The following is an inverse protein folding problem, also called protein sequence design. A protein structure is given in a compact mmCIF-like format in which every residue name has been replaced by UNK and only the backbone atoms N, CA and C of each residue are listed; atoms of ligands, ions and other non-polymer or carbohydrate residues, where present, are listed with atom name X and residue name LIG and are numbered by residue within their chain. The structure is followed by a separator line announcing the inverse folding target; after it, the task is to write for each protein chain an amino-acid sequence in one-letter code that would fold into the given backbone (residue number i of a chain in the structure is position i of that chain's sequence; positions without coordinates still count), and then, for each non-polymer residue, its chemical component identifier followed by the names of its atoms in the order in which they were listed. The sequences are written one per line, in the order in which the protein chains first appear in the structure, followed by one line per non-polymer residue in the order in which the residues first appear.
data_IF_695152365741
#
_entry.id   IF_695152365741
#
_cell.length_a   1.000
_cell.length_b   1.000
_cell.length_c   1.000
_cell.angle_alpha   90.00
_cell.angle_beta   90.00
_cell.angle_gamma   90.00
#
_symmetry.space_group_name_H-M   'P 1'
#
loop_
_entity.id
_entity.type
_entity.pdbx_description
1 polymer ?
#
# COMPACT_ATOMS: atom_id res chain seq x y z
N UNK A 1 20.95 3.84 -24.87
CA UNK A 1 21.81 3.34 -23.49
C UNK A 1 20.58 2.89 -22.49
N UNK A 2 20.55 1.60 -22.67
CA UNK A 2 19.25 0.65 -22.00
C UNK A 2 20.03 1.07 -20.00
N UNK A 3 18.55 1.98 -19.25
CA UNK A 3 18.99 2.08 -18.41
C UNK A 3 18.72 0.69 -17.27
N UNK A 4 19.97 0.38 -16.86
CA UNK A 4 19.57 -1.01 -15.94
C UNK A 4 18.23 -0.54 -14.83
N UNK A 5 17.30 -1.49 -14.92
CA UNK A 5 16.23 -0.86 -13.85
C UNK A 5 16.77 -0.95 -12.78
N UNK A 6 16.05 -0.27 -11.80
CA UNK A 6 16.68 0.45 -10.35
C UNK A 6 16.51 -0.88 -9.16
N UNK A 7 16.07 -2.02 -9.31
CA UNK A 7 16.09 -2.62 -8.55
C UNK A 7 17.47 -4.36 -8.65
N UNK A 8 17.87 -3.94 -10.07
CA UNK A 8 19.71 -4.36 -9.96
C UNK A 8 20.43 -3.59 -9.42
N UNK A 9 20.50 -2.29 -8.61
CA UNK A 9 21.10 -2.16 -7.88
C UNK A 9 20.95 -2.54 -6.31
N UNK A 10 19.83 -3.30 -6.35
CA UNK A 10 19.38 -3.54 -4.85
C UNK A 10 19.59 -5.10 -4.73
N UNK A 11 19.91 -5.75 -5.62
CA UNK A 11 20.35 -7.64 -6.06
C UNK A 11 19.03 -8.26 -5.82
N UNK A 12 18.08 -7.42 -6.60
CA UNK A 12 16.27 -8.29 -6.59
C UNK A 12 16.15 -8.89 -7.85
N UNK A 13 15.51 -10.19 -7.90
CA UNK A 13 15.27 -10.54 -9.43
C UNK A 13 14.05 -10.19 -9.65
N UNK A 14 13.73 -9.83 -10.91
CA UNK A 14 12.49 -9.45 -11.88
C UNK A 14 11.14 -9.79 -10.87
N UNK A 15 11.26 -11.21 -10.11
CA UNK A 15 9.44 -11.40 -9.68
C UNK A 15 10.20 -10.81 -8.27
N UNK A 16 10.95 -11.14 -7.42
CA UNK A 16 10.78 -10.43 -6.23
C UNK A 16 10.85 -8.77 -6.05
N UNK A 17 11.09 -8.38 -7.28
CA UNK A 17 11.31 -6.87 -7.29
C UNK A 17 9.40 -6.51 -7.99
N UNK A 18 8.86 -7.36 -8.14
CA UNK A 18 7.43 -7.06 -8.89
C UNK A 18 6.67 -7.15 -7.68
N UNK A 19 7.10 -8.39 -6.87
CA UNK A 19 6.34 -8.82 -5.06
C UNK A 19 6.17 -6.94 -4.56
N UNK A 20 7.02 -6.77 -4.32
CA UNK A 20 7.80 -5.48 -3.43
C UNK A 20 7.19 -4.20 -4.13
N UNK A 21 7.16 -3.75 -5.93
CA UNK A 21 6.46 -2.71 -6.52
C UNK A 21 4.85 -3.08 -6.60
N UNK A 22 4.35 -4.10 -6.24
CA UNK A 22 3.24 -4.44 -6.65
C UNK A 22 2.08 -4.23 -5.13
N UNK A 23 2.77 -4.78 -4.00
CA UNK A 23 2.67 -4.97 -2.43
C UNK A 23 1.65 -3.90 -2.15
N UNK A 24 2.36 -2.30 -2.17
CA UNK A 24 1.72 -1.36 -1.89
C UNK A 24 0.46 -0.81 -2.30
N UNK A 25 0.37 -1.01 -3.83
CA UNK A 25 -0.83 -0.93 -4.50
C UNK A 25 -2.18 -2.06 -4.16
N UNK A 26 -1.51 -3.28 -3.70
CA UNK A 26 -2.56 -4.51 -3.14
C UNK A 26 -2.63 -4.23 -1.62
N UNK A 27 -2.12 -3.86 -1.03
CA UNK A 27 -2.32 -2.75 0.50
C UNK A 27 -3.39 -1.93 0.39
N UNK A 28 -3.26 -1.39 -0.70
CA UNK A 28 -4.64 0.06 -1.04
C UNK A 28 -5.35 -0.19 -1.01
N UNK A 29 -5.49 -1.36 -2.16
CA UNK A 29 -6.80 -2.25 -2.49
C UNK A 29 -7.82 -3.36 -1.28
N UNK A 30 -6.49 -3.58 -0.35
CA UNK A 30 -7.48 -4.72 0.73
C UNK A 30 -7.65 -3.96 1.94
N UNK A 31 -7.27 -2.32 1.84
CA UNK A 31 -7.45 -1.24 2.90
C UNK A 31 -8.84 -0.70 2.52
N UNK A 32 -9.04 -0.71 1.55
CA UNK A 32 -10.09 -0.33 0.08
C UNK A 32 -11.60 -1.12 0.55
N UNK A 33 -11.17 -2.21 0.82
CA UNK A 33 -12.19 -3.54 1.26
C UNK A 33 -12.65 -4.02 2.37
N UNK A 34 -11.14 -3.62 3.28
CA UNK A 34 -11.59 -4.24 4.64
C UNK A 34 -12.86 -4.06 5.31
N UNK A 35 -13.49 -2.97 4.59
CA UNK A 35 -15.13 -2.59 5.57
C UNK A 35 -16.29 -3.42 4.57
N UNK A 36 -17.09 -4.16 4.86
CA UNK A 36 -18.00 -4.74 4.25
C UNK A 36 -19.31 -4.01 3.85
N UNK A 37 -19.48 -2.48 4.67
CA UNK A 37 -20.38 -1.49 4.13
C UNK A 37 -20.03 -0.06 3.64
N UNK A 38 -18.38 -0.46 2.73
CA UNK A 38 -17.89 0.46 1.74
C UNK A 38 -18.71 0.42 0.48
N UNK A 39 -20.02 0.77 0.80
CA UNK A 39 -21.31 1.43 -0.34
C UNK A 39 -20.74 2.69 -0.58
N UNK A 40 -19.89 3.52 0.68
CA UNK A 40 -19.01 4.63 0.62
C UNK A 40 -17.26 4.03 0.06
N UNK A 41 -16.57 3.56 -0.86
CA UNK A 41 -15.76 3.13 -1.51
C UNK A 41 -15.37 4.88 -2.37
N UNK A 42 -14.59 5.51 -1.35
CA UNK A 42 -14.54 7.11 -1.76
C UNK A 42 -13.64 7.08 -2.44
N UNK A 43 -13.55 7.89 -3.43
CA UNK A 43 -12.51 8.53 -4.38
C UNK A 43 -11.38 8.97 -3.32
N UNK A 44 -11.55 9.77 -2.37
CA UNK A 44 -10.92 10.32 -1.10
C UNK A 44 -9.62 9.18 -0.85
N UNK A 45 -10.43 7.72 -0.45
CA UNK A 45 -9.68 6.74 0.03
C UNK A 45 -8.52 6.38 -1.08
N UNK A 46 -9.22 5.88 -2.13
CA UNK A 46 -7.79 5.70 -3.27
C UNK A 46 -6.85 6.81 -3.34
N UNK A 47 -7.29 8.30 -3.83
CA UNK A 47 -6.11 9.02 -3.73
C UNK A 47 -5.29 9.19 -2.91
N UNK A 48 -5.98 9.22 -1.53
CA UNK A 48 -4.96 9.58 -0.26
C UNK A 48 -4.15 8.41 -0.05
N UNK A 49 -4.51 7.20 -0.29
CA UNK A 49 -3.49 5.82 -0.44
C UNK A 49 -2.90 6.08 -1.34
N UNK A 50 -3.05 6.66 -2.87
CA UNK A 50 -2.34 6.58 -4.06
C UNK A 50 -1.01 7.93 -3.70
N UNK A 51 -1.56 9.20 -3.16
CA UNK A 51 -0.61 10.25 -2.59
C UNK A 51 0.29 9.92 -1.93
N UNK A 52 0.18 8.94 -0.51
CA UNK A 52 1.10 8.65 -0.22
C UNK A 52 1.92 6.98 -0.39
N UNK A 53 1.33 6.90 -1.44
CA UNK A 53 2.23 6.02 -2.47
C UNK A 53 3.45 6.91 -3.57
N UNK A 54 3.16 8.12 -4.09
CA UNK A 54 3.76 9.30 -4.76
C UNK A 54 4.90 9.52 -3.92
N UNK A 55 4.33 10.04 -2.64
CA UNK A 55 5.29 11.16 -1.60
C UNK A 55 6.47 9.81 -1.16
N UNK A 56 6.26 8.96 -1.14
CA UNK A 56 7.26 7.60 -1.23
C UNK A 56 8.55 8.09 -1.84
N UNK A 57 8.35 8.48 -3.24
CA UNK A 57 9.67 8.74 -3.57
C UNK A 57 10.97 9.77 -2.96
N UNK A 58 9.78 10.36 -2.42
CA UNK A 58 10.95 11.46 -1.38
C UNK A 58 11.45 11.01 -0.15
N UNK A 59 10.75 9.60 0.30
CA UNK A 59 11.57 8.88 1.42
C UNK A 59 12.96 8.80 1.05
N UNK A 60 13.69 8.85 3.07
CA UNK A 60 14.98 9.05 3.21
C UNK A 60 15.65 7.22 2.78
N UNK A 61 14.72 6.28 2.84
CA UNK A 61 15.02 5.09 2.35
C UNK A 61 14.89 4.89 0.92
N UNK A 62 16.00 4.35 -0.05
CA UNK A 62 16.40 4.18 -1.13
C UNK A 62 15.36 3.10 -1.79
N UNK A 63 15.03 1.89 -0.84
CA UNK A 63 14.42 1.25 -1.83
C UNK A 63 13.01 1.81 -1.56
N UNK A 64 12.43 2.13 -0.35
CA UNK A 64 10.81 2.90 -0.79
C UNK A 64 10.62 4.00 -1.88
N UNK A 65 11.77 5.02 -1.97
CA UNK A 65 11.72 5.90 -3.16
C UNK A 65 12.18 5.38 -4.31
N UNK A 66 12.83 3.93 -4.85
CA UNK A 66 12.84 3.57 -5.96
C UNK A 66 11.47 2.61 -5.99
N UNK A 67 10.92 2.25 -5.08
CA UNK A 67 9.92 1.06 -5.31
C UNK A 67 8.30 2.14 -5.83
N UNK A 68 8.59 3.17 -4.88
CA UNK A 68 7.04 4.11 -4.95
C UNK A 68 7.53 5.08 -6.76
N UNK A 69 8.91 5.81 -7.20
CA UNK A 69 9.03 5.76 -8.26
C UNK A 69 8.57 5.03 -9.84
N UNK A 70 9.05 3.47 -9.41
CA UNK A 70 8.42 2.33 -10.38
C UNK A 70 7.22 2.52 -10.11
N UNK A 71 6.31 2.36 -9.28
CA UNK A 71 4.90 2.70 -9.17
C UNK A 71 4.39 3.74 -10.11
N UNK A 72 4.96 4.65 -9.88
CA UNK A 72 4.19 6.16 -10.13
C UNK A 72 4.51 6.03 -11.66
N UNK A 73 5.97 5.41 -12.41
CA UNK A 73 6.10 5.51 -13.73
C UNK A 73 4.92 4.26 -14.44
N UNK A 74 4.95 3.00 -13.74
CA UNK A 74 3.86 2.43 -14.27
C UNK A 74 2.16 2.67 -14.15
N UNK A 75 2.06 3.43 -13.39
CA UNK A 75 0.81 3.78 -13.09
C UNK A 75 0.11 4.89 -13.62
N UNK A 76 1.08 6.04 -13.37
CA UNK A 76 0.88 7.37 -13.87
C UNK A 76 1.37 7.63 -12.32
N UNK A 77 1.46 9.05 -12.67
CA UNK A 77 1.42 10.25 -11.20
C UNK A 77 -0.15 10.52 -11.21
N UNK A 78 -0.24 10.08 -9.76
CA UNK A 78 -1.71 10.16 -9.12
C UNK A 78 -2.29 11.54 -9.33
N UNK A 79 -1.36 12.77 -8.89
CA UNK A 79 -1.10 14.16 -9.07
C UNK A 79 -1.74 14.92 -10.18
N UNK A 80 -0.96 13.82 -11.35
CA UNK A 80 -1.80 14.00 -12.46
C UNK A 80 -3.52 14.35 -12.94
N UNK A 81 -3.94 13.19 -12.30
CA UNK A 81 -5.74 13.28 -11.95
C UNK A 81 -5.90 12.04 -12.96
N UNK A 82 -5.36 11.00 -13.28
CA UNK A 82 -5.49 9.98 -13.61
C UNK A 82 -6.19 9.49 -12.85
N UNK A 83 -7.89 9.00 -13.01
CA UNK A 83 -8.53 7.87 -12.29
C UNK A 83 -8.54 6.67 -13.13
N UNK A 84 -7.82 5.99 -11.61
CA UNK A 84 -7.56 4.40 -11.57
C UNK A 84 -8.75 3.71 -11.76
N UNK A 85 -9.55 3.01 -12.57
CA UNK A 85 -11.05 2.19 -12.38
C UNK A 85 -10.63 1.48 -10.98
N UNK A 86 -11.64 1.38 -9.90
CA UNK A 86 -11.91 0.72 -8.89
C UNK A 86 -12.58 -0.19 -8.63
N UNK A 87 -11.55 -1.24 -9.07
CA UNK A 87 -11.89 -2.66 -8.99
C UNK A 87 -12.68 -3.30 -7.81
N UNK A 88 -13.27 -3.92 -7.63
CA UNK A 88 -14.08 -4.40 -6.47
C UNK A 88 -13.83 -6.05 -6.81
N UNK A 89 -13.20 -6.68 -6.24
CA UNK A 89 -12.95 -8.12 -5.80
C UNK A 89 -13.84 -8.45 -5.59
N UNK A 90 -14.18 -9.90 -6.32
CA UNK A 90 -15.17 -10.80 -6.53
C UNK A 90 -15.15 -11.45 -4.94
N UNK A 91 -14.29 -11.57 -4.13
CA UNK A 91 -13.92 -11.93 -3.05
C UNK A 91 -13.17 -10.75 -1.81
N UNK A 92 -13.35 -10.51 -1.39
CA UNK A 92 -12.94 -9.33 -0.23
C UNK A 92 -12.06 -9.81 0.64
N UNK A 93 -12.63 -11.17 0.79
CA UNK A 93 -11.93 -12.19 2.08
C UNK A 93 -10.38 -12.78 1.84
N UNK A 94 -10.78 -13.51 0.44
CA UNK A 94 -9.81 -14.40 -0.10
C UNK A 94 -8.32 -13.04 -0.92
N UNK A 95 -9.02 -11.76 -1.15
CA UNK A 95 -8.15 -11.05 -1.10
C UNK A 95 -7.18 -9.85 -0.22
N UNK A 96 -7.91 -10.29 1.03
CA UNK A 96 -7.13 -9.42 1.96
C UNK A 96 -5.89 -11.17 2.07
N UNK A 97 -6.69 -12.11 2.63
CA UNK A 97 -5.81 -13.01 3.03
C UNK A 97 -4.45 -12.70 1.83
N UNK A 98 -5.11 -12.84 0.70
CA UNK A 98 -3.42 -12.99 -0.48
C UNK A 98 -3.04 -12.15 -0.16
N UNK A 99 -3.05 -10.59 -0.17
CA UNK A 99 -2.42 -8.99 0.85
C UNK A 99 -1.64 -9.37 1.85
N UNK A 100 -2.14 -10.48 2.90
CA UNK A 100 -1.28 -10.46 3.70
C UNK A 100 -0.06 -11.43 3.84
N UNK A 101 -0.64 -12.35 2.88
CA UNK A 101 0.54 -13.96 3.12
C UNK A 101 1.68 -12.95 1.22
N UNK A 102 1.18 -12.38 0.79
CA UNK A 102 2.39 -11.39 -0.41
C UNK A 102 3.13 -10.46 0.76
N UNK A 103 2.09 -9.74 1.78
CA UNK A 103 3.03 -9.16 2.88
C UNK A 103 4.20 -9.98 3.57
N UNK A 104 4.12 -10.92 4.01
CA UNK A 104 4.61 -11.90 4.72
C UNK A 104 5.61 -12.26 4.17
N UNK A 105 5.81 -12.30 2.39
CA UNK A 105 6.29 -12.80 1.97
C UNK A 105 7.51 -12.02 1.56
N UNK A 106 7.29 -10.29 1.38
CA UNK A 106 7.91 -9.33 1.44
C UNK A 106 8.85 -9.50 2.27
N UNK A 107 8.45 -9.04 3.72
CA UNK A 107 8.90 -9.40 5.09
C UNK A 107 10.02 -10.18 5.06
N UNK A 108 9.77 -10.99 4.56
CA UNK A 108 10.62 -11.96 4.73
C UNK A 108 11.53 -12.01 3.67
N UNK A 109 11.56 -11.23 2.49
CA UNK A 109 12.44 -11.38 1.51
C UNK A 109 13.21 -10.43 1.79
N UNK A 110 12.66 -9.38 2.31
CA UNK A 110 13.83 -7.48 2.69
C UNK A 110 14.38 -8.00 4.12
N UNK A 111 14.48 -9.16 4.82
CA UNK A 111 15.02 -10.03 5.97
C UNK A 111 15.90 -10.47 5.60
N UNK A 112 16.23 -11.20 4.61
CA UNK A 112 17.15 -11.80 3.41
C UNK A 112 17.92 -10.72 2.94
N UNK A 113 17.70 -9.61 2.17
CA UNK A 113 18.43 -9.04 1.42
C UNK A 113 19.00 -7.42 1.48
N UNK A 114 18.13 -6.94 2.57
CA UNK A 114 18.15 -5.49 2.81
C UNK A 114 19.10 -5.62 4.39
N UNK A 115 19.30 -3.93 5.22
CA UNK A 115 19.45 -3.77 6.13
C UNK A 115 18.36 -3.61 6.96
N UNK A 116 17.89 -3.58 8.25
CA UNK A 116 16.92 -3.84 9.02
C UNK A 116 16.24 -2.22 9.38
N UNK A 117 16.99 -1.28 8.79
CA UNK A 117 16.77 0.00 8.41
C UNK A 117 15.65 0.56 7.02
N UNK A 118 16.07 0.08 6.20
CA UNK A 118 15.49 -0.52 4.75
C UNK A 118 14.33 -1.00 5.13
N UNK A 119 14.50 -2.48 5.29
CA UNK A 119 13.06 -3.17 5.72
C UNK A 119 12.50 -2.63 6.93
N UNK A 120 12.44 -1.94 7.45
CA UNK A 120 12.00 -1.19 8.74
C UNK A 120 11.39 -0.21 7.93
N UNK A 121 11.68 0.43 7.17
CA UNK A 121 11.35 1.73 6.58
C UNK A 121 10.21 1.23 5.76
N UNK A 122 10.33 -0.13 5.01
CA UNK A 122 9.20 0.04 3.93
C UNK A 122 8.03 -1.02 4.64
N UNK A 123 8.49 -1.54 5.56
CA UNK A 123 7.15 -1.95 6.36
C UNK A 123 6.29 -1.21 6.98
N UNK A 124 7.22 0.08 7.49
CA UNK A 124 6.35 1.07 7.80
C UNK A 124 5.49 2.09 7.44
N UNK A 125 6.38 2.53 5.44
CA UNK A 125 5.15 2.87 4.87
C UNK A 125 4.15 2.37 4.20
N UNK A 126 4.36 0.68 3.87
CA UNK A 126 2.88 -0.19 4.16
C UNK A 126 1.59 0.01 4.96
N UNK A 127 2.25 0.54 6.24
CA UNK A 127 1.52 0.60 7.37
C UNK A 127 0.85 1.93 7.00
N UNK A 128 1.42 3.08 7.12
CA UNK A 128 1.23 4.23 6.45
C UNK A 128 -0.01 4.61 5.81
N UNK A 129 0.57 3.39 4.47
CA UNK A 129 -0.34 4.12 3.47
C UNK A 129 -2.24 3.31 3.65
N UNK A 130 -2.18 2.29 4.76
CA UNK A 130 -3.44 1.72 5.19
C UNK A 130 -3.79 2.30 6.08
N UNK A 131 -3.03 3.26 6.88
CA UNK A 131 -3.12 4.10 8.24
C UNK A 131 -4.10 5.48 7.42
N UNK A 132 -3.78 5.98 6.29
CA UNK A 132 -3.69 6.98 5.28
C UNK A 132 -5.42 6.62 4.49
N UNK A 133 -5.03 5.31 3.77
CA UNK A 133 -6.82 5.25 3.22
C UNK A 133 -7.73 4.78 4.06
N UNK A 134 -7.87 4.44 5.03
CA UNK A 134 -8.88 4.24 6.32
C UNK A 134 -9.24 5.74 7.20
N UNK A 135 -7.94 6.44 6.74
CA UNK A 135 -8.10 7.90 7.66
C UNK A 135 -9.11 8.84 6.85
N UNK A 136 -8.65 8.60 5.85
CA UNK A 136 -9.56 9.67 3.97
C UNK A 136 -10.78 9.63 4.38
N UNK A 137 -11.53 8.06 4.63
CA UNK A 137 -13.13 8.05 4.50
C UNK A 137 -13.74 8.86 5.62
N UNK A 138 -13.19 8.62 6.91
CA UNK A 138 -13.02 9.12 8.26
C UNK A 138 -13.43 11.09 7.68
N UNK A 139 -12.82 11.68 7.47
CA UNK A 139 -12.46 13.30 6.95
C UNK A 139 -13.94 13.94 5.69
N UNK A 140 -14.42 12.80 5.15
CA UNK A 140 -15.86 13.50 3.70
C UNK A 140 -16.88 13.89 4.65
N UNK A 141 -17.31 14.11 5.98
CA UNK A 141 -18.53 14.02 6.50
C UNK A 141 -18.97 15.76 6.61
N UNK A 142 -18.90 16.00 5.75
CA UNK A 142 -19.76 17.57 5.52
C UNK A 142 -21.04 17.41 5.39
N UNK A 143 -21.97 17.13 6.85
CA UNK A 143 -23.45 17.51 7.70
C UNK A 143 -23.50 16.40 8.66
N UNK A 144 -23.15 16.80 10.07
CA UNK A 144 -23.69 16.64 10.78
C UNK A 144 -24.57 15.52 11.21
N UNK A 145 -24.43 14.20 11.13
CA UNK A 145 -24.72 13.05 11.36
C UNK A 145 -23.01 12.10 11.97
N UNK A 146 -22.95 12.24 13.31
CA UNK A 146 -21.66 11.44 13.40
C UNK A 146 -22.19 10.06 13.10
N UNK A 147 -20.97 9.42 12.47
CA UNK A 147 -20.55 7.77 11.95
C UNK A 147 -19.37 7.64 11.24
N UNK A 148 -18.38 6.97 11.39
CA UNK A 148 -17.73 7.05 13.02
C UNK A 148 -16.07 6.79 12.99
N UNK A 149 -15.53 6.69 13.76
CA UNK A 149 -13.72 6.35 13.82
C UNK A 149 -13.57 5.36 12.70
N UNK A 150 -12.48 5.22 12.10
CA UNK A 150 -11.84 3.79 11.73
C UNK A 150 -12.30 2.49 12.15
N UNK A 151 -12.85 1.61 10.50
CA UNK A 151 -13.91 0.64 11.63
C UNK A 151 -13.19 -0.22 12.78
N UNK A 152 -13.96 -1.43 13.22
CA UNK A 152 -13.22 -2.93 13.79
C UNK A 152 -12.62 -3.59 12.88
N UNK A 153 -12.97 -3.84 11.22
CA UNK A 153 -12.10 -4.25 10.89
C UNK A 153 -11.45 -3.73 9.75
N UNK A 154 -11.03 -2.36 9.30
CA UNK A 154 -9.88 -1.45 9.36
C UNK A 154 -8.78 -1.84 10.44
N UNK A 155 -8.98 -1.70 11.55
CA UNK A 155 -8.28 -1.71 12.59
C UNK A 155 -7.64 -3.41 12.71
N UNK A 156 -8.30 -4.20 12.51
CA UNK A 156 -7.87 -5.66 12.38
C UNK A 156 -7.07 -5.79 11.54
N UNK A 157 -7.34 -5.04 10.24
CA UNK A 157 -6.75 -5.36 8.87
C UNK A 157 -4.90 -5.05 9.02
N UNK A 158 -5.20 -3.45 9.95
CA UNK A 158 -3.98 -2.93 9.81
C UNK A 158 -3.51 -3.58 11.22
N UNK A 159 -3.75 -3.98 12.24
CA UNK A 159 -2.96 -4.90 12.95
C UNK A 159 -2.73 -6.07 12.91
N UNK A 160 -3.27 -6.49 11.85
CA UNK A 160 -2.98 -7.80 11.22
C UNK A 160 -1.89 -7.70 9.67
N UNK A 161 -1.85 -6.70 9.16
CA UNK A 161 -0.85 -6.58 8.54
C UNK A 161 0.62 -6.34 9.14
N UNK A 162 0.90 -5.37 10.00
CA UNK A 162 1.46 -4.77 11.39
C UNK A 162 2.04 -5.85 11.78
N UNK A 163 1.48 -7.14 12.21
CA UNK A 163 1.75 -8.30 12.78
C UNK A 163 2.45 -9.25 11.81
N UNK A 164 1.92 -9.64 10.83
CA UNK A 164 2.93 -10.21 9.17
C UNK A 164 4.17 -9.41 8.77
N UNK A 165 4.06 -8.47 8.94
CA UNK A 165 5.41 -7.49 8.96
C UNK A 165 6.52 -8.03 9.82
N UNK A 166 6.06 -7.84 10.90
CA UNK A 166 6.89 -8.32 11.57
C UNK A 166 7.20 -9.56 12.55
N UNK A 167 6.84 -10.53 11.93
CA UNK A 167 6.95 -11.74 11.87
C UNK A 167 8.16 -12.48 11.32
#
# INVERSE_FOLDING_TARGET
MIEQPAYTGFGFSDEEWGLLAGLPQAVLAAASVAEHDSARRTMAENAAGLETIATGRESASPLVAAVAGEIVSRVGDPEAGEELPVIVPADPRAMIEDVLNRAASAARLLATKVDEGEAGAYKHWLVEITENVVGAASSGGILGLGGDQVSDSERRFRDRLSQVLND
#
